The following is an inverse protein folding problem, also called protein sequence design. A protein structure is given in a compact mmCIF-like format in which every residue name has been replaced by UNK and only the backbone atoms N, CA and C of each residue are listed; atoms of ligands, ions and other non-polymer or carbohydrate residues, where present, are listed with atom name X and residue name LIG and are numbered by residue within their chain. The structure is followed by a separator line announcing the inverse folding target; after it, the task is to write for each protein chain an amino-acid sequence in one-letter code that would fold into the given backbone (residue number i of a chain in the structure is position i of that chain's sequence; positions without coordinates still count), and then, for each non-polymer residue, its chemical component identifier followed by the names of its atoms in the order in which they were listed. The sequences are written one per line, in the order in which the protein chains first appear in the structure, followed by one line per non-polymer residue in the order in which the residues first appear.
data_IF_542132012182
#
_entry.id   IF_542132012182
#
_cell.length_a   1.000
_cell.length_b   1.000
_cell.length_c   1.000
_cell.angle_alpha   90.00
_cell.angle_beta   90.00
_cell.angle_gamma   90.00
#
_symmetry.space_group_name_H-M   'P 1'
#
loop_
_entity.id
_entity.type
_entity.pdbx_description
1 polymer ?
#
# COMPACT_ATOMS: atom_id res chain seq x y z
N UNK A 1 46.34 -3.19 -18.88
CA UNK A 1 47.17 -2.78 -20.06
C UNK A 1 48.78 -1.84 -19.17
N UNK A 2 50.10 -2.14 -19.76
CA UNK A 2 51.41 -1.82 -19.05
C UNK A 2 51.48 -0.36 -19.90
N UNK A 3 51.19 0.73 -19.28
CA UNK A 3 51.87 1.86 -20.07
C UNK A 3 53.16 1.98 -19.66
N UNK A 4 54.52 1.52 -20.55
CA UNK A 4 56.14 2.08 -20.48
C UNK A 4 56.01 3.47 -20.68
N UNK A 5 56.52 4.64 -19.95
CA UNK A 5 56.49 5.86 -20.28
C UNK A 5 58.54 5.65 -19.54
N UNK A 6 59.18 5.44 -20.25
CA UNK A 6 60.45 6.16 -19.88
C UNK A 6 60.62 7.08 -20.43
N UNK A 7 61.11 8.51 -19.67
CA UNK A 7 62.14 9.38 -20.50
C UNK A 7 62.16 10.34 -19.28
N UNK A 8 63.15 10.23 -18.22
CA UNK A 8 63.31 11.58 -17.15
C UNK A 8 63.44 12.97 -17.56
N UNK A 9 63.02 13.82 -17.50
CA UNK A 9 63.03 15.30 -17.31
C UNK A 9 63.21 15.98 -15.81
N UNK A 10 64.62 15.78 -15.24
CA UNK A 10 64.60 15.81 -13.76
C UNK A 10 64.44 17.65 -14.23
N UNK A 11 63.13 18.27 -13.58
CA UNK A 11 63.37 19.92 -12.96
C UNK A 11 63.53 19.95 -11.84
N UNK A 12 64.61 20.54 -10.97
CA UNK A 12 64.67 20.62 -10.00
C UNK A 12 63.44 21.32 -9.15
N UNK A 13 63.12 20.94 -8.38
CA UNK A 13 62.19 21.16 -7.30
C UNK A 13 60.83 20.36 -6.94
N UNK A 14 60.63 19.53 -7.98
CA UNK A 14 59.04 18.29 -7.71
C UNK A 14 59.44 16.95 -7.00
N UNK A 15 59.35 16.53 -5.65
CA UNK A 15 59.26 15.05 -5.61
C UNK A 15 58.13 14.44 -6.22
N UNK A 16 58.62 13.43 -7.16
CA UNK A 16 57.71 12.60 -7.88
C UNK A 16 57.78 11.66 -6.31
N UNK A 17 56.12 11.76 -5.56
CA UNK A 17 55.90 10.33 -4.98
C UNK A 17 54.92 9.15 -5.03
N UNK A 18 55.49 8.24 -5.54
CA UNK A 18 54.35 6.86 -6.70
C UNK A 18 54.11 6.34 -5.22
N UNK A 19 52.67 6.27 -4.94
CA UNK A 19 51.85 5.77 -4.23
C UNK A 19 50.98 4.30 -4.79
N UNK A 20 51.39 3.07 -4.38
CA UNK A 20 51.26 2.00 -4.87
C UNK A 20 49.74 1.78 -4.16
N UNK A 21 48.53 1.91 -4.96
CA UNK A 21 47.49 1.60 -4.28
C UNK A 21 47.11 -0.17 -4.40
N UNK A 22 47.61 -1.18 -4.42
CA UNK A 22 47.23 -2.29 -4.44
C UNK A 22 46.73 -2.91 -3.64
N UNK A 23 46.75 -2.96 -2.14
CA UNK A 23 46.06 -3.00 -0.96
C UNK A 23 44.79 -2.54 -1.20
N UNK A 24 44.77 -1.15 -1.56
CA UNK A 24 43.38 -0.24 -1.91
C UNK A 24 42.36 -1.81 -3.25
N UNK A 25 43.08 -1.78 -3.88
CA UNK A 25 42.60 -2.22 -4.86
C UNK A 25 41.89 -3.34 -4.73
N UNK A 26 42.51 -4.24 -3.98
CA UNK A 26 42.36 -5.94 -3.02
C UNK A 26 41.59 -5.32 -2.30
N UNK A 27 41.38 -4.76 -1.64
CA UNK A 27 40.11 -4.17 -0.24
C UNK A 27 38.84 -3.46 -1.39
N UNK A 28 39.41 -2.98 -2.22
CA UNK A 28 37.64 -2.31 -3.53
C UNK A 28 37.07 -4.04 -4.12
N UNK A 29 38.48 -4.37 -4.45
CA UNK A 29 37.31 -6.25 -5.08
C UNK A 29 36.75 -6.78 -4.21
N UNK A 30 37.03 -6.99 -3.18
CA UNK A 30 36.79 -7.71 -2.35
C UNK A 30 35.22 -6.97 -2.00
N UNK A 31 35.23 -5.91 -1.71
CA UNK A 31 34.14 -5.20 -1.09
C UNK A 31 32.88 -5.30 -2.12
N UNK A 32 33.54 -4.92 -3.47
CA UNK A 32 32.46 -4.89 -4.38
C UNK A 32 32.01 -6.23 -5.01
N UNK A 33 32.77 -7.58 -4.63
CA UNK A 33 31.67 -9.25 -5.21
C UNK A 33 30.87 -9.05 -3.93
N UNK A 34 31.22 -8.55 -2.13
CA UNK A 34 30.67 -8.57 -1.54
C UNK A 34 29.06 -7.97 -1.81
N UNK A 35 29.22 -6.75 -2.37
CA UNK A 35 27.87 -6.16 -2.85
C UNK A 35 27.61 -6.88 -3.71
N UNK A 36 27.74 -7.48 -4.78
CA UNK A 36 27.34 -8.33 -6.01
C UNK A 36 26.78 -9.48 -5.35
N UNK A 37 27.42 -10.01 -4.18
CA UNK A 37 26.82 -11.13 -3.24
C UNK A 37 25.40 -10.53 -2.84
N UNK A 38 25.37 -9.55 -1.72
CA UNK A 38 24.04 -8.98 -1.47
C UNK A 38 23.12 -8.67 -2.63
N UNK A 39 23.43 -8.09 -3.59
CA UNK A 39 22.35 -7.97 -4.47
C UNK A 39 21.63 -9.37 -5.28
N UNK A 40 22.35 -10.21 -5.05
CA UNK A 40 21.97 -11.97 -6.17
C UNK A 40 20.90 -12.17 -4.44
N UNK A 41 21.61 -11.74 -3.02
CA UNK A 41 20.45 -12.36 -2.62
C UNK A 41 19.26 -11.71 -2.30
N UNK A 42 19.38 -10.52 -2.49
CA UNK A 42 18.18 -9.43 -2.46
C UNK A 42 17.12 -9.90 -3.17
N UNK A 43 17.76 -9.64 -4.66
CA UNK A 43 17.16 -10.25 -6.01
C UNK A 43 16.09 -12.20 -5.66
N UNK A 44 16.99 -13.02 -5.32
CA UNK A 44 15.94 -14.00 -4.69
C UNK A 44 14.83 -13.76 -4.05
N UNK A 45 15.47 -13.13 -3.23
CA UNK A 45 14.71 -12.51 -2.17
C UNK A 45 13.14 -12.02 -2.34
N UNK A 46 13.34 -11.02 -2.97
CA UNK A 46 12.39 -10.28 -3.75
C UNK A 46 11.70 -11.09 -4.54
N UNK A 47 12.02 -12.10 -5.65
CA UNK A 47 11.57 -13.11 -6.11
C UNK A 47 10.77 -13.70 -5.71
N UNK A 48 11.28 -14.67 -4.06
CA UNK A 48 10.58 -15.22 -3.28
C UNK A 48 9.43 -14.77 -2.51
N UNK A 49 9.51 -13.82 -2.34
CA UNK A 49 8.11 -12.91 -1.41
C UNK A 49 7.19 -12.54 -2.32
N UNK A 50 7.85 -11.91 -3.94
CA UNK A 50 6.93 -11.67 -4.61
C UNK A 50 5.88 -12.79 -5.19
N UNK A 51 6.75 -14.00 -5.31
CA UNK A 51 5.60 -15.17 -5.39
C UNK A 51 4.57 -15.70 -4.43
N UNK A 52 5.45 -15.29 -3.33
CA UNK A 52 4.42 -15.90 -2.33
C UNK A 52 2.94 -14.75 -1.79
N UNK A 53 3.72 -13.51 -2.73
CA UNK A 53 2.10 -12.54 -2.64
C UNK A 53 1.21 -12.75 -3.94
N UNK A 54 1.57 -13.28 -4.80
CA UNK A 54 0.85 -13.70 -5.89
C UNK A 54 0.05 -14.80 -5.87
N UNK A 55 0.50 -15.92 -4.48
CA UNK A 55 0.12 -17.25 -4.39
C UNK A 55 -1.16 -16.65 -3.20
N UNK A 56 -1.05 -15.54 -2.44
CA UNK A 56 -2.02 -15.04 -1.40
C UNK A 56 -2.90 -14.56 -2.26
N UNK A 57 -2.73 -13.62 -3.35
CA UNK A 57 -3.72 -12.97 -3.95
C UNK A 57 -4.35 -13.73 -4.98
N UNK A 58 -4.01 -14.87 -5.38
CA UNK A 58 -5.05 -15.90 -5.98
C UNK A 58 -5.55 -16.19 -4.90
N UNK A 59 -5.41 -16.64 -3.63
CA UNK A 59 -6.69 -17.46 -2.67
C UNK A 59 -7.52 -16.56 -1.81
N UNK A 60 -6.89 -15.01 -2.40
CA UNK A 60 -8.00 -13.84 -1.96
C UNK A 60 -9.05 -14.14 -2.90
N UNK A 61 -8.71 -13.87 -4.22
CA UNK A 61 -9.77 -13.64 -5.46
C UNK A 61 -10.90 -14.52 -5.08
N UNK A 62 -10.89 -16.02 -4.49
CA UNK A 62 -11.33 -17.30 -4.33
C UNK A 62 -12.44 -16.85 -3.00
N UNK A 63 -11.40 -16.42 -1.63
CA UNK A 63 -12.29 -16.29 -0.46
C UNK A 63 -12.78 -15.09 -0.09
N UNK A 64 -12.57 -13.85 -0.66
CA UNK A 64 -13.29 -12.63 -0.80
C UNK A 64 -13.84 -12.04 -1.48
N UNK A 65 -13.96 -12.49 -3.15
CA UNK A 65 -14.65 -11.70 -4.05
C UNK A 65 -16.42 -12.61 -3.62
N UNK A 66 -17.29 -11.06 -3.71
CA UNK A 66 -18.98 -11.65 -3.49
C UNK A 66 -19.31 -12.46 -4.78
N UNK A 67 -20.03 -13.80 -4.38
CA UNK A 67 -20.33 -14.79 -4.97
C UNK A 67 -22.07 -14.27 -6.03
N UNK A 68 -21.97 -14.76 -7.31
CA UNK A 68 -23.39 -14.05 -7.72
C UNK A 68 -23.95 -15.24 -8.44
N UNK A 69 -25.10 -15.08 -8.95
CA UNK A 69 -26.49 -16.06 -9.62
C UNK A 69 -26.47 -17.33 -8.28
N UNK A 70 -26.92 -18.64 -8.70
CA UNK A 70 -26.62 -19.93 -7.97
C UNK A 70 -25.69 -19.62 -6.78
N UNK A 71 -24.59 -19.17 -6.73
CA UNK A 71 -23.73 -19.40 -5.58
C UNK A 71 -23.93 -17.62 -4.52
N UNK A 72 -24.85 -16.77 -4.67
CA UNK A 72 -24.63 -15.47 -3.43
C UNK A 72 -25.11 -16.20 -2.25
N UNK A 73 -25.57 -17.05 -1.96
CA UNK A 73 -26.00 -18.08 -0.74
C UNK A 73 -24.78 -18.46 -0.41
N UNK A 74 -23.53 -18.71 -0.45
CA UNK A 74 -22.31 -19.06 -0.40
C UNK A 74 -21.42 -18.57 0.40
N UNK A 75 -21.29 -18.90 1.25
CA UNK A 75 -20.36 -18.32 2.56
C UNK A 75 -18.81 -17.57 2.22
N UNK A 76 -18.80 -16.08 1.91
CA UNK A 76 -17.17 -15.69 1.88
C UNK A 76 -17.25 -14.85 3.00
N UNK A 77 -15.98 -14.32 3.40
CA UNK A 77 -15.23 -13.84 4.33
C UNK A 77 -14.73 -12.48 3.86
N UNK A 78 -15.47 -11.95 2.77
CA UNK A 78 -15.43 -10.74 1.97
C UNK A 78 -15.35 -9.78 3.43
N UNK A 79 -16.58 -9.27 4.01
CA UNK A 79 -16.48 -8.62 5.39
C UNK A 79 -15.30 -8.76 6.02
N UNK A 80 -14.67 -9.91 6.74
CA UNK A 80 -13.66 -10.31 7.89
C UNK A 80 -12.39 -9.45 7.10
N UNK A 81 -12.69 -10.28 6.05
CA UNK A 81 -11.17 -9.81 5.12
C UNK A 81 -11.10 -8.17 5.06
N UNK A 82 -12.27 -7.54 4.64
CA UNK A 82 -12.52 -5.78 4.79
C UNK A 82 -11.68 -5.29 6.18
N UNK A 83 -12.42 -5.81 7.45
CA UNK A 83 -12.20 -5.17 8.53
C UNK A 83 -10.56 -5.35 8.96
N UNK A 84 -10.08 -6.57 8.26
CA UNK A 84 -8.60 -6.99 8.49
C UNK A 84 -7.73 -5.90 7.65
N UNK A 85 -8.33 -5.60 6.27
CA UNK A 85 -7.35 -4.46 6.01
C UNK A 85 -7.68 -3.17 6.21
N UNK A 86 -8.79 -2.56 6.97
CA UNK A 86 -9.12 -1.70 7.26
C UNK A 86 -7.88 -1.40 8.40
N UNK A 87 -7.68 -2.37 9.35
CA UNK A 87 -6.73 -2.56 10.43
C UNK A 87 -5.48 -2.03 9.94
N UNK A 88 -5.08 -3.27 8.89
CA UNK A 88 -3.86 -3.26 8.30
C UNK A 88 -3.14 -1.55 7.76
N UNK A 89 -4.27 -0.88 6.67
CA UNK A 89 -4.13 0.53 6.36
C UNK A 89 -3.94 1.22 7.46
N UNK A 90 -4.94 1.08 8.81
CA UNK A 90 -4.84 2.41 9.51
C UNK A 90 -3.23 2.07 10.48
N UNK A 91 -2.50 0.67 10.27
CA UNK A 91 -1.04 0.83 10.98
C UNK A 91 -0.16 0.87 10.04
N UNK A 92 -0.55 1.63 8.87
CA UNK A 92 0.51 2.01 7.84
C UNK A 92 1.94 1.51 8.30
N UNK A 93 1.93 0.48 8.57
CA UNK A 93 3.35 -0.55 8.76
C UNK A 93 4.62 -0.13 8.05
N UNK A 94 4.30 -0.11 6.77
CA UNK A 94 5.64 0.68 6.06
C UNK A 94 5.83 1.84 5.82
N UNK A 95 4.56 2.11 5.62
CA UNK A 95 4.96 3.67 5.05
C UNK A 95 3.73 4.65 5.78
N UNK A 96 3.68 5.89 6.19
CA UNK A 96 2.78 6.73 7.03
C UNK A 96 2.45 7.54 5.94
N UNK A 97 1.26 8.02 5.68
CA UNK A 97 0.56 9.19 5.16
C UNK A 97 0.63 10.27 5.73
N UNK A 98 0.52 10.14 7.34
CA UNK A 98 0.43 11.57 8.02
C UNK A 98 1.56 12.55 7.43
N UNK A 99 0.74 13.74 7.54
CA UNK A 99 1.95 15.28 7.26
C UNK A 99 3.30 14.76 8.24
N UNK A 100 2.68 14.38 9.66
CA UNK A 100 4.01 14.55 10.20
C UNK A 100 5.20 13.46 10.29
N UNK A 101 5.50 12.37 9.40
CA UNK A 101 6.06 11.31 9.69
C UNK A 101 5.52 10.96 8.16
N UNK A 102 5.23 11.44 6.85
CA UNK A 102 5.22 10.90 5.71
C UNK A 102 6.56 10.42 4.95
N UNK A 103 6.61 9.27 4.83
CA UNK A 103 7.23 8.34 4.08
C UNK A 103 7.46 7.20 4.33
N UNK A 104 8.12 6.30 4.06
CA UNK A 104 9.24 4.57 4.71
C UNK A 104 9.44 5.34 5.78
N UNK A 105 8.94 4.12 6.53
CA UNK A 105 9.46 4.09 8.08
C UNK A 105 10.60 3.09 8.07
N UNK A 106 11.61 3.46 9.33
CA UNK A 106 12.29 2.53 9.46
C UNK A 106 12.25 0.82 10.35
N UNK A 107 13.34 0.44 9.83
CA UNK A 107 12.94 -1.12 10.68
C UNK A 107 11.99 -1.13 12.24
N UNK A 108 12.66 -0.70 13.41
CA UNK A 108 12.05 0.00 14.39
C UNK A 108 10.80 0.65 14.76
N UNK A 109 10.32 1.31 13.91
CA UNK A 109 8.84 1.68 13.72
C UNK A 109 8.12 0.94 13.27
N UNK A 110 8.54 0.22 12.17
CA UNK A 110 7.83 -0.64 11.06
C UNK A 110 7.68 -2.01 12.17
N UNK A 111 8.26 -2.48 12.87
CA UNK A 111 8.06 -3.95 13.83
C UNK A 111 7.11 -3.19 15.22
N UNK A 112 7.30 -1.91 15.48
CA UNK A 112 6.41 -1.49 16.78
C UNK A 112 4.86 -1.44 15.90
N UNK A 113 4.50 -1.17 14.68
CA UNK A 113 3.52 -0.93 14.00
C UNK A 113 2.77 -2.82 13.59
N UNK A 114 3.81 -3.44 13.07
CA UNK A 114 3.37 -4.61 12.84
C UNK A 114 3.03 -5.03 13.91
N UNK A 115 3.81 -4.83 15.34
CA UNK A 115 3.18 -5.71 16.65
C UNK A 115 1.71 -4.90 16.73
N UNK A 116 1.08 -3.71 16.85
CA UNK A 116 0.48 -3.28 16.84
C UNK A 116 -0.72 -3.67 16.33
N UNK A 117 -1.03 -3.80 14.85
CA UNK A 117 -2.02 -4.80 13.98
C UNK A 117 -1.70 -5.83 14.36
N UNK A 118 -0.86 -6.89 14.49
CA UNK A 118 -1.39 -8.25 15.70
C UNK A 118 -1.87 -8.39 16.55
N UNK A 119 -1.82 -7.08 17.40
CA UNK A 119 -2.97 -7.24 18.53
C UNK A 119 -3.92 -6.24 18.58
N UNK A 120 -4.00 -5.61 17.56
CA UNK A 120 -5.10 -4.82 17.33
C UNK A 120 -6.13 -6.20 16.86
N UNK A 121 -5.39 -6.69 15.69
CA UNK A 121 -6.39 -8.05 15.06
C UNK A 121 -6.56 -9.05 16.50
N UNK A 122 -5.77 -9.45 17.48
CA UNK A 122 -6.20 -9.98 18.30
C UNK A 122 -7.47 -9.69 19.34
N UNK A 123 -7.19 -8.35 19.41
CA UNK A 123 -7.90 -7.96 20.26
C UNK A 123 -9.55 -7.70 20.14
N UNK A 124 -9.77 -7.07 18.46
CA UNK A 124 -10.59 -7.32 17.86
C UNK A 124 -11.56 -8.88 17.64
N UNK A 125 -10.96 -9.74 17.59
CA UNK A 125 -10.99 -11.28 17.81
C UNK A 125 -11.19 -11.67 16.32
N UNK A 126 -10.79 -10.96 15.15
CA UNK A 126 -10.94 -10.96 13.85
C UNK A 126 -10.58 -12.65 13.56
N UNK A 127 -9.59 -13.22 14.21
CA UNK A 127 -9.13 -14.43 13.37
C UNK A 127 -10.26 -15.57 13.58
N UNK A 128 -11.37 -15.25 14.77
CA UNK A 128 -12.29 -16.33 15.29
C UNK A 128 -13.35 -16.16 14.59
N UNK A 129 -13.23 -14.67 13.69
CA UNK A 129 -14.71 -14.32 12.85
C UNK A 129 -14.77 -15.01 11.47
N UNK A 130 -13.44 -15.45 10.85
CA UNK A 130 -13.12 -16.07 9.78
C UNK A 130 -14.13 -17.62 9.67
N UNK A 131 -14.86 -17.66 9.08
CA UNK A 131 -15.23 -18.77 8.65
C UNK A 131 -15.13 -19.70 7.93
N UNK A 132 -14.27 -19.36 7.06
CA UNK A 132 -13.51 -20.67 5.68
C UNK A 132 -12.25 -20.77 6.77
N UNK A 133 -11.82 -22.51 7.10
CA UNK A 133 -10.58 -22.58 7.38
C UNK A 133 -9.35 -22.16 5.96
N UNK A 134 -9.26 -21.87 5.04
CA UNK A 134 -8.65 -21.49 3.80
C UNK A 134 -8.38 -19.97 4.19
N UNK A 135 -9.44 -19.12 4.55
CA UNK A 135 -9.14 -17.75 5.41
C UNK A 135 -8.32 -17.47 6.37
N UNK A 136 -8.14 -18.83 7.17
CA UNK A 136 -7.06 -18.61 7.93
C UNK A 136 -6.05 -19.07 7.78
N UNK A 137 -5.79 -19.78 7.00
CA UNK A 137 -4.55 -20.07 5.83
C UNK A 137 -3.91 -18.81 5.38
N UNK A 138 -4.64 -18.33 4.65
CA UNK A 138 -4.60 -17.15 4.16
C UNK A 138 -3.80 -15.81 4.49
N UNK A 139 -4.59 -15.72 5.97
CA UNK A 139 -4.21 -14.78 7.11
C UNK A 139 -2.77 -14.94 7.52
N UNK A 140 -2.46 -16.17 7.94
CA UNK A 140 -0.92 -16.57 8.43
C UNK A 140 0.04 -16.12 7.21
N UNK A 141 -0.47 -16.33 6.22
CA UNK A 141 0.17 -16.32 5.29
C UNK A 141 0.52 -14.38 5.27
N UNK A 142 -0.46 -14.33 5.07
CA UNK A 142 -0.34 -12.79 4.99
C UNK A 142 0.27 -11.88 6.04
N UNK A 143 0.60 -12.41 7.31
CA UNK A 143 1.50 -12.10 8.24
C UNK A 143 2.21 -12.23 8.08
N UNK A 144 2.84 -14.07 7.45
CA UNK A 144 4.01 -14.09 7.20
C UNK A 144 5.00 -13.19 6.13
N UNK A 145 4.32 -13.19 5.42
CA UNK A 145 5.02 -11.67 4.38
C UNK A 145 5.08 -10.52 4.75
N UNK A 146 4.62 -9.89 5.58
CA UNK A 146 4.69 -8.85 6.65
C UNK A 146 5.96 -9.52 7.51
N UNK A 147 6.15 -10.24 8.19
CA UNK A 147 7.35 -10.73 8.95
C UNK A 147 8.57 -10.56 7.87
N UNK A 148 8.61 -11.15 6.51
CA UNK A 148 9.38 -11.12 5.59
C UNK A 148 9.67 -9.77 5.13
N UNK A 149 8.79 -9.21 5.03
CA UNK A 149 9.19 -7.53 4.65
C UNK A 149 9.82 -6.92 5.69
N UNK A 150 9.26 -7.26 6.82
CA UNK A 150 10.49 -6.48 7.85
C UNK A 150 11.68 -6.76 8.39
N UNK A 151 12.26 -8.20 7.84
CA UNK A 151 13.08 -8.70 7.98
C UNK A 151 13.96 -8.56 6.68
N UNK A 152 13.34 -7.89 5.88
CA UNK A 152 14.40 -7.66 4.55
C UNK A 152 14.83 -5.85 4.55
N UNK A 153 13.78 -5.44 5.04
CA UNK A 153 14.12 -4.20 5.43
C UNK A 153 14.96 -3.77 6.59
N UNK A 154 15.24 -4.69 7.74
CA UNK A 154 16.10 -4.84 8.70
C UNK A 154 17.35 -5.40 7.96
N UNK A 155 17.35 -6.27 7.33
CA UNK A 155 18.61 -6.64 6.59
C UNK A 155 19.44 -5.27 6.08
N UNK A 156 18.41 -4.58 5.08
CA UNK A 156 19.34 -3.71 4.31
C UNK A 156 19.21 -2.35 5.14
N UNK A 157 19.19 -2.49 5.99
CA UNK A 157 19.74 -1.02 6.99
C UNK A 157 20.73 -1.11 7.52
N UNK A 158 20.81 -2.81 8.23
CA UNK A 158 22.04 -3.30 8.77
C UNK A 158 23.69 -3.23 7.75
N UNK A 159 23.10 -3.51 6.34
CA UNK A 159 24.19 -4.12 5.11
C UNK A 159 24.38 -2.50 4.95
N UNK A 160 23.38 -1.51 5.07
CA UNK A 160 24.04 -0.09 4.66
C UNK A 160 24.94 0.52 5.80
N UNK A 161 24.62 0.37 6.88
CA UNK A 161 24.99 0.76 8.57
C UNK A 161 26.74 0.02 8.39
N UNK A 162 26.84 -1.05 7.94
CA UNK A 162 27.79 -1.85 7.47
C UNK A 162 28.84 -1.18 6.37
N UNK A 163 28.26 -0.75 5.61
CA UNK A 163 29.16 -0.70 4.23
C UNK A 163 29.54 0.48 4.58
N UNK A 164 28.62 1.10 5.34
CA UNK A 164 28.82 3.23 5.24
C UNK A 164 29.97 3.05 6.73
N UNK A 165 30.08 2.27 7.62
CA UNK A 165 30.87 1.99 8.59
C UNK A 165 32.46 1.53 7.90
N UNK A 166 32.53 0.61 6.98
CA UNK A 166 33.74 0.19 6.47
C UNK A 166 34.43 1.33 5.79
N UNK A 167 33.58 2.24 4.49
CA UNK A 167 34.05 2.88 4.02
C UNK A 167 34.84 4.14 4.84
N UNK A 168 33.65 4.82 6.03
CA UNK A 168 34.45 5.70 6.69
C UNK A 168 35.71 4.77 7.74
N UNK A 169 35.94 3.91 7.63
CA UNK A 169 37.51 3.50 8.29
C UNK A 169 38.21 3.31 7.55
N UNK A 170 37.85 2.72 6.03
CA UNK A 170 38.92 3.48 5.07
C UNK A 170 39.90 4.36 4.78
N UNK A 171 38.63 5.83 4.71
CA UNK A 171 38.67 6.72 4.47
C UNK A 171 39.70 7.45 5.99
N UNK A 172 39.30 6.88 7.10
CA UNK A 172 40.34 7.33 8.09
C UNK A 172 41.60 6.58 8.26
N UNK A 173 42.07 5.74 7.54
CA UNK A 173 43.20 5.30 7.35
C UNK A 173 44.24 5.43 6.15
N UNK A 174 43.30 5.50 4.98
CA UNK A 174 44.33 5.98 3.52
C UNK A 174 43.95 7.52 3.20
N UNK A 175 43.36 8.26 4.14
CA UNK A 175 42.90 9.62 2.88
C UNK A 175 42.48 10.04 2.10
N UNK A 176 41.36 8.75 1.28
CA UNK A 176 41.17 8.46 -0.22
C UNK A 176 40.25 9.05 -0.51
N UNK A 177 39.43 9.44 0.88
CA UNK A 177 37.44 9.92 0.05
C UNK A 177 36.60 9.09 -0.11
N UNK A 178 37.08 7.59 -0.46
CA UNK A 178 36.21 6.99 -1.16
C UNK A 178 34.50 6.25 -0.29
N UNK A 179 34.32 7.41 0.78
CA UNK A 179 32.94 6.92 1.46
C UNK A 179 32.28 7.86 0.60
N UNK A 180 32.66 8.80 0.05
CA UNK A 180 31.76 9.82 -0.99
C UNK A 180 31.82 9.11 -2.10
N UNK A 181 32.36 8.84 -2.67
CA UNK A 181 32.29 8.09 -4.72
C UNK A 181 32.27 6.86 -4.60
N UNK A 182 32.90 5.94 -3.92
CA UNK A 182 31.89 4.35 -3.89
C UNK A 182 30.43 4.46 -3.60
N UNK A 183 29.71 4.66 -3.22
CA UNK A 183 28.00 4.79 -2.99
C UNK A 183 27.48 4.91 -4.13
N UNK A 184 28.24 6.18 -4.87
CA UNK A 184 27.86 6.97 -5.70
C UNK A 184 28.30 5.43 -7.10
N UNK A 185 29.31 4.74 -7.32
CA UNK A 185 29.81 4.29 -8.33
C UNK A 185 29.20 3.04 -7.96
N UNK A 186 28.57 2.49 -6.87
CA UNK A 186 28.14 1.07 -7.09
C UNK A 186 26.50 1.18 -7.47
N UNK A 187 26.00 2.45 -7.01
CA UNK A 187 24.56 2.54 -7.82
C UNK A 187 23.49 1.56 -7.92
N UNK A 188 23.81 0.10 -6.51
CA UNK A 188 22.96 -0.96 -6.56
C UNK A 188 21.87 -0.92 -5.88
N UNK A 189 21.11 -1.52 -6.37
CA UNK A 189 19.92 -1.38 -5.55
C UNK A 189 19.41 -2.07 -4.28
N UNK A 190 20.98 -2.94 -4.00
CA UNK A 190 21.66 -3.74 -2.94
C UNK A 190 21.58 -2.93 -1.63
N UNK A 191 22.36 -1.29 -2.10
CA UNK A 191 22.74 -0.38 -1.04
C UNK A 191 21.47 0.51 -1.04
N UNK A 192 20.71 0.56 -1.54
CA UNK A 192 19.55 1.79 -1.63
C UNK A 192 18.48 1.51 -0.55
N UNK A 193 18.35 1.87 0.65
CA UNK A 193 17.14 1.40 1.51
C UNK A 193 16.29 2.00 1.01
N UNK A 194 15.28 1.00 0.78
CA UNK A 194 13.89 1.38 -0.20
C UNK A 194 13.33 1.38 -1.28
N UNK A 195 14.10 0.80 -2.31
CA UNK A 195 13.41 0.47 -3.42
C UNK A 195 12.92 -0.48 -3.39
N UNK A 196 13.12 -2.07 -2.72
CA UNK A 196 13.04 -3.39 -3.01
C UNK A 196 11.62 -3.37 -1.92
N UNK A 197 11.78 -2.72 -0.83
CA UNK A 197 10.91 -2.69 0.15
C UNK A 197 9.96 -2.42 0.00
N UNK A 198 10.01 -1.11 -0.94
CA UNK A 198 9.05 -0.11 -1.29
C UNK A 198 8.10 -1.29 -2.42
N UNK A 199 8.98 -1.46 -3.49
CA UNK A 199 8.64 -2.32 -4.80
C UNK A 199 7.80 -3.66 -3.93
N UNK A 200 7.85 -4.42 -3.04
CA UNK A 200 7.12 -5.10 -2.53
C UNK A 200 5.86 -4.84 -2.00
N UNK A 201 6.12 -3.41 -0.60
CA UNK A 201 4.75 -3.19 0.22
C UNK A 201 3.77 -2.80 -1.36
N UNK A 202 4.72 -1.91 -1.91
CA UNK A 202 3.44 -1.29 -3.15
C UNK A 202 2.81 -2.46 -3.53
N UNK A 203 3.38 -3.96 -4.35
CA UNK A 203 2.94 -4.46 -4.44
C UNK A 203 1.86 -5.28 -4.19
N UNK A 204 2.29 -5.59 -2.30
CA UNK A 204 1.03 -6.28 -1.17
C UNK A 204 -0.22 -5.06 -1.30
N UNK A 205 -0.05 -3.93 -1.53
CA UNK A 205 -1.12 -3.12 -1.10
C UNK A 205 -1.79 -3.02 -2.48
N UNK A 206 -1.55 -3.12 -3.91
CA UNK A 206 -1.91 -3.45 -5.28
C UNK A 206 -2.30 -4.74 -5.36
N UNK A 207 -1.97 -5.99 -4.95
CA UNK A 207 -2.07 -7.15 -5.32
C UNK A 207 -2.73 -7.99 -4.27
N UNK A 208 -2.99 -7.59 -3.33
CA UNK A 208 -3.65 -8.27 -2.03
C UNK A 208 -4.65 -7.57 -1.56
N UNK A 209 -3.83 -6.20 -1.11
CA UNK A 209 -5.04 -5.08 -0.12
C UNK A 209 -6.57 -4.16 -1.54
N UNK A 210 -5.77 -4.09 -2.35
CA UNK A 210 -6.73 -3.38 -3.12
C UNK A 210 -7.53 -4.21 -3.93
N UNK A 211 -7.63 -5.93 -3.61
CA UNK A 211 -8.72 -6.77 -3.89
C UNK A 211 -10.08 -6.76 -3.37
N UNK A 212 -9.44 -6.18 -2.02
CA UNK A 212 -10.80 -6.30 -1.44
C UNK A 212 -10.71 -4.59 -1.15
N UNK A 213 -11.88 -3.84 -1.75
CA UNK A 213 -12.52 -2.59 -1.86
C UNK A 213 -13.11 -2.19 -0.59
N UNK A 214 -12.37 -1.11 0.11
CA UNK A 214 -13.03 -0.55 1.08
C UNK A 214 -14.29 0.56 1.25
N UNK A 215 -14.96 0.81 2.44
CA UNK A 215 -15.56 1.53 1.81
C UNK A 215 -15.58 3.18 1.45
N UNK A 216 -14.66 3.82 1.72
CA UNK A 216 -13.80 4.77 2.39
C UNK A 216 -13.79 5.19 1.01
N UNK A 217 -13.36 4.42 -0.08
CA UNK A 217 -13.00 4.67 -1.37
C UNK A 217 -14.61 4.83 -2.48
N UNK A 218 -15.39 4.37 -1.69
CA UNK A 218 -16.94 4.67 -2.16
C UNK A 218 -17.88 5.30 -1.48
N UNK A 219 -17.20 6.24 -0.97
CA UNK A 219 -18.28 7.52 -0.05
C UNK A 219 -18.18 8.25 -0.96
N UNK A 220 -19.50 9.00 -0.50
CA UNK A 220 -20.19 10.24 -1.47
C UNK A 220 -19.57 12.10 -0.40
N UNK A 221 -18.97 12.30 -0.61
CA UNK A 221 -18.21 13.90 -0.03
C UNK A 221 -19.18 14.58 0.44
N UNK A 222 -20.33 14.32 0.14
CA UNK A 222 -21.44 15.54 0.39
C UNK A 222 -22.45 14.92 1.37
N UNK A 223 -22.61 13.47 1.51
CA UNK A 223 -23.54 13.03 2.49
C UNK A 223 -22.55 12.11 3.50
N UNK A 224 -21.00 11.42 2.96
CA UNK A 224 -20.45 10.87 3.75
C UNK A 224 -20.81 9.37 3.68
N UNK A 225 -21.53 9.10 3.08
CA UNK A 225 -22.14 7.23 3.01
C UNK A 225 -22.15 7.15 1.59
N UNK A 226 -22.05 5.67 1.52
CA UNK A 226 -21.85 5.11 0.37
C UNK A 226 -22.87 5.74 -1.25
N UNK A 227 -21.66 5.98 -2.06
CA UNK A 227 -22.52 6.56 -3.32
C UNK A 227 -24.00 5.78 -3.62
N UNK A 228 -25.30 5.91 -4.07
CA UNK A 228 -25.88 5.79 -4.78
C UNK A 228 -26.58 6.58 -5.84
N UNK A 229 -27.21 5.37 -6.68
CA UNK A 229 -27.01 5.91 -8.29
C UNK A 229 -25.82 7.15 -8.54
N UNK A 230 -25.08 6.33 -8.37
CA UNK A 230 -23.53 6.97 -8.95
C UNK A 230 -24.10 7.61 -9.85
N UNK A 231 -23.35 9.59 -9.96
CA UNK A 231 -23.33 10.14 -11.24
C UNK A 231 -21.55 10.59 -11.19
N UNK A 232 -20.95 9.94 -12.21
CA UNK A 232 -19.67 10.64 -12.54
C UNK A 232 -19.32 11.94 -13.14
N UNK A 233 -18.82 13.05 -12.29
CA UNK A 233 -19.12 14.34 -12.85
C UNK A 233 -17.73 14.03 -13.59
N UNK A 234 -17.52 15.51 -14.46
CA UNK A 234 -16.62 15.78 -15.75
C UNK A 234 -15.25 15.36 -15.28
N UNK A 235 -14.78 15.79 -13.82
CA UNK A 235 -13.58 15.85 -13.25
C UNK A 235 -13.55 14.09 -12.61
N UNK A 236 -14.29 13.37 -12.96
CA UNK A 236 -14.59 11.58 -12.48
C UNK A 236 -14.79 11.33 -11.22
N UNK A 237 -15.00 12.86 -10.35
CA UNK A 237 -15.36 12.45 -9.03
C UNK A 237 -16.93 11.82 -8.63
N UNK A 238 -17.08 11.16 -7.95
CA UNK A 238 -18.28 10.17 -8.06
C UNK A 238 -18.86 10.70 -6.93
N UNK A 239 -20.31 10.63 -7.46
CA UNK A 239 -21.37 11.64 -6.12
C UNK A 239 -22.53 10.59 -5.86
N UNK A 240 -23.13 10.81 -4.86
CA UNK A 240 -25.24 10.12 -5.30
C UNK A 240 -25.95 11.43 -6.46
N UNK A 241 -27.06 10.41 -6.76
CA UNK A 241 -27.49 11.56 -8.01
C UNK A 241 -27.67 12.45 -7.36
N UNK A 242 -28.97 12.34 -6.24
CA UNK A 242 -29.45 13.46 -5.11
C UNK A 242 -28.62 14.76 -4.53
N UNK A 243 -27.01 13.94 -4.46
CA UNK A 243 -25.83 15.23 -4.02
C UNK A 243 -25.58 16.14 -5.22
N UNK A 244 -25.48 15.23 -6.28
CA UNK A 244 -24.81 15.95 -7.51
C UNK A 244 -25.77 17.53 -7.97
N UNK A 245 -27.46 17.02 -8.28
CA UNK A 245 -28.61 17.71 -8.13
C UNK A 245 -28.57 19.05 -7.25
N UNK A 246 -27.99 18.56 -5.61
CA UNK A 246 -27.84 19.38 -4.86
C UNK A 246 -27.11 20.43 -4.78
N UNK A 247 -25.33 19.90 -5.74
CA UNK A 247 -24.18 20.92 -5.82
C UNK A 247 -24.72 21.62 -7.05
N UNK A 248 -25.22 21.09 -7.69
CA UNK A 248 -25.70 22.24 -9.18
C UNK A 248 -26.66 22.87 -8.59
N UNK A 249 -27.84 23.08 -8.16
CA UNK A 249 -28.95 23.96 -7.70
C UNK A 249 -28.22 25.05 -6.54
N UNK A 250 -27.54 24.60 -6.16
CA UNK A 250 -26.23 26.06 -5.61
C UNK A 250 -25.33 26.08 -6.27
N UNK A 251 -24.79 25.83 -7.34
CA UNK A 251 -23.73 26.61 -8.14
C UNK A 251 -22.15 26.14 -7.61
N UNK A 252 -22.57 25.31 -6.65
CA UNK A 252 -21.43 25.23 -6.04
C UNK A 252 -20.15 23.95 -6.82
N UNK A 253 -19.03 24.02 -6.80
CA UNK A 253 -18.29 23.55 -7.37
C UNK A 253 -17.19 21.98 -6.77
N UNK A 254 -17.15 21.01 -7.52
CA UNK A 254 -16.47 19.95 -7.05
C UNK A 254 -15.87 19.98 -5.48
N UNK A 255 -16.40 19.27 -4.42
CA UNK A 255 -16.11 19.32 -3.27
C UNK A 255 -14.42 18.95 -3.10
N UNK A 256 -14.13 18.12 -4.15
CA UNK A 256 -12.47 17.62 -4.27
C UNK A 256 -11.58 18.16 -4.67
N UNK A 257 -11.94 18.40 -5.94
CA UNK A 257 -11.00 19.43 -6.59
C UNK A 257 -10.94 20.69 -7.02
N UNK A 258 -12.14 21.29 -6.51
CA UNK A 258 -13.10 22.52 -7.04
C UNK A 258 -12.95 22.83 -8.31
N UNK A 259 -13.16 21.82 -9.21
CA UNK A 259 -13.35 22.38 -10.61
C UNK A 259 -14.69 22.71 -10.68
N UNK A 260 -14.46 23.69 -12.09
CA UNK A 260 -16.65 24.18 -11.85
C UNK A 260 -17.11 22.09 -12.82
N UNK A 261 -17.48 21.97 -12.70
CA UNK A 261 -17.78 20.75 -13.55
C UNK A 261 -19.40 20.75 -13.54
N UNK A 262 -20.52 21.81 -12.88
CA UNK A 262 -21.37 21.15 -13.07
C UNK A 262 -22.10 21.21 -14.43
N UNK A 263 -22.86 20.27 -15.06
CA UNK A 263 -23.70 20.38 -16.16
C UNK A 263 -24.92 20.04 -16.13
N UNK A 264 -26.44 20.53 -16.46
CA UNK A 264 -27.52 19.91 -16.48
C UNK A 264 -27.09 18.70 -16.20
N UNK A 265 -27.76 17.89 -15.13
CA UNK A 265 -27.32 16.93 -15.10
C UNK A 265 -28.39 15.86 -15.19
N UNK A 266 -28.60 14.97 -16.41
CA UNK A 266 -29.72 14.19 -16.96
C UNK A 266 -30.17 13.15 -16.10
N UNK A 267 -31.21 12.34 -15.76
CA UNK A 267 -31.53 11.05 -15.23
C UNK A 267 -30.50 9.89 -16.25
N UNK A 268 -30.01 10.45 -17.63
CA UNK A 268 -29.33 8.86 -17.94
C UNK A 268 -28.04 9.46 -17.34
N UNK A 269 -27.34 10.33 -16.85
CA UNK A 269 -26.22 10.46 -16.52
C UNK A 269 -25.58 9.93 -15.25
N UNK A 270 -26.50 8.39 -15.31
CA UNK A 270 -26.33 7.30 -13.58
C UNK A 270 -24.73 6.66 -14.44
N UNK A 271 -24.23 6.13 -13.34
CA UNK A 271 -23.46 5.10 -13.90
C UNK A 271 -24.08 3.64 -13.60
N UNK A 272 -24.26 3.16 -14.47
CA UNK A 272 -24.98 1.80 -14.26
C UNK A 272 -23.65 0.73 -13.79
N UNK A 273 -22.95 0.73 -14.31
CA UNK A 273 -21.82 -0.20 -14.35
C UNK A 273 -21.30 -0.05 -12.49
N UNK A 274 -20.70 1.03 -11.66
CA UNK A 274 -20.64 1.34 -10.89
C UNK A 274 -21.86 1.00 -9.69
N UNK A 275 -23.44 1.28 -10.02
CA UNK A 275 -24.58 0.87 -9.48
C UNK A 275 -23.90 -0.40 -8.84
N UNK A 276 -24.27 -1.73 -10.60
CA UNK A 276 -23.72 -2.97 -10.23
C UNK A 276 -22.85 -3.53 -9.42
N UNK A 277 -21.40 -2.72 -9.34
CA UNK A 277 -20.59 -2.65 -8.64
C UNK A 277 -20.85 -2.53 -7.00
N UNK A 278 -21.57 -1.91 -6.82
CA UNK A 278 -21.83 -1.51 -5.21
C UNK A 278 -22.75 -2.18 -4.97
N UNK A 279 -23.46 -2.47 -5.76
CA UNK A 279 -24.75 -3.40 -5.23
C UNK A 279 -24.41 -5.06 -4.98
N UNK A 280 -22.87 -5.43 -5.81
CA UNK A 280 -22.23 -6.30 -5.50
C UNK A 280 -21.23 -6.45 -4.61
N UNK A 281 -20.63 -5.21 -3.84
CA UNK A 281 -19.83 -5.99 -3.48
C UNK A 281 -19.77 -5.26 -1.95
N UNK A 282 -20.77 -4.34 -2.16
CA UNK A 282 -21.60 -3.42 -0.80
C UNK A 282 -22.86 -3.78 -0.37
N UNK A 283 -23.29 -4.97 -0.55
CA UNK A 283 -24.46 -5.11 -0.48
C UNK A 283 -25.30 -4.66 0.63
N UNK A 284 -24.98 -4.13 2.06
CA UNK A 284 -25.40 -4.59 2.89
C UNK A 284 -25.22 -3.03 3.09
N UNK A 285 -24.35 -2.25 2.85
CA UNK A 285 -24.59 -0.65 2.90
C UNK A 285 -25.14 0.04 1.68
N UNK A 286 -24.97 -0.58 0.43
CA UNK A 286 -26.27 -0.12 -0.16
C UNK A 286 -27.30 -0.48 0.35
N UNK A 287 -27.71 -1.74 0.66
CA UNK A 287 -29.39 -2.01 1.43
C UNK A 287 -29.46 -1.05 2.53
N UNK A 288 -28.55 -0.47 3.36
CA UNK A 288 -28.89 0.48 4.43
C UNK A 288 -29.59 2.20 3.51
N UNK A 289 -28.33 2.43 3.29
CA UNK A 289 -29.00 3.56 1.97
C UNK A 289 -30.15 3.83 1.65
N UNK A 290 -30.12 2.70 0.77
CA UNK A 290 -31.57 2.84 0.09
C UNK A 290 -32.76 2.78 1.37
N UNK A 291 -32.74 1.94 2.32
CA UNK A 291 -33.50 2.31 3.14
C UNK A 291 -33.79 3.35 4.00
N UNK A 292 -32.37 3.94 4.15
CA UNK A 292 -32.64 5.77 4.78
C UNK A 292 -32.92 6.26 3.75
N UNK A 293 -32.70 6.21 2.49
CA UNK A 293 -33.55 7.60 1.58
C UNK A 293 -34.66 7.10 1.49
N UNK A 294 -35.39 5.76 1.44
CA UNK A 294 -37.24 5.86 0.82
C UNK A 294 -37.50 5.97 2.55
N UNK A 295 -37.12 6.12 3.88
CA UNK A 295 -37.56 6.89 4.95
C UNK A 295 -37.85 7.95 5.05
N UNK A 296 -36.38 8.69 4.32
CA UNK A 296 -36.05 10.03 4.41
C UNK A 296 -37.65 10.93 3.16
N UNK A 297 -37.74 9.92 1.94
CA UNK A 297 -38.68 10.27 1.42
C UNK A 297 -40.44 9.89 1.61
N UNK A 298 -40.44 8.99 2.89
CA UNK A 298 -41.60 8.70 3.59
C UNK A 298 -42.41 9.57 4.57
N UNK A 299 -40.72 10.04 4.85
CA UNK A 299 -41.36 11.16 6.65
C UNK A 299 -41.38 12.68 5.87
N UNK A 300 -41.13 12.69 4.18
CA UNK A 300 -41.56 13.91 3.68
C UNK A 300 -43.24 13.83 2.99
N UNK A 301 -43.64 12.47 2.62
CA UNK A 301 -44.64 12.38 2.27
C UNK A 301 -45.83 12.12 3.39
N UNK A 302 -45.50 11.21 4.31
CA UNK A 302 -46.49 10.88 5.56
C UNK A 302 -46.42 11.53 6.53
N UNK A 303 -45.03 12.18 7.37
CA UNK A 303 -44.96 12.83 8.64
C UNK A 303 -43.60 12.57 8.94
N UNK A 304 -43.04 13.01 10.12
CA UNK A 304 -41.65 12.95 10.50
C UNK A 304 -41.71 11.60 11.25
N UNK A 305 -42.86 10.99 11.36
CA UNK A 305 -43.36 9.46 12.17
C UNK A 305 -43.06 8.19 11.55
N UNK A 306 -42.66 8.38 10.22
CA UNK A 306 -42.65 7.62 9.49
C UNK A 306 -41.55 6.38 9.43
N UNK A 307 -41.68 5.20 9.79
CA UNK A 307 -40.34 4.36 9.18
C UNK A 307 -40.68 3.35 8.64
N UNK A 308 -39.61 3.05 7.69
CA UNK A 308 -39.69 2.60 6.90
C UNK A 308 -39.75 0.62 7.16
N UNK A 309 -40.82 -0.27 6.91
CA UNK A 309 -41.07 -1.66 6.77
C UNK A 309 -40.13 -2.46 7.23
N UNK A 310 -38.94 -1.85 6.46
CA UNK A 310 -37.45 -2.92 6.58
C UNK A 310 -36.69 -2.49 8.24
N UNK A 311 -36.87 -1.76 8.80
CA UNK A 311 -36.61 -0.80 9.88
C UNK A 311 -36.57 -1.52 11.17
N UNK A 312 -38.42 -1.69 11.13
CA UNK A 312 -39.04 -3.15 12.21
C UNK A 312 -38.31 -4.01 11.87
N UNK A 313 -37.91 -3.95 13.17
CA UNK A 313 -37.46 -5.72 13.69
C UNK A 313 -38.80 -6.33 13.27
N UNK A 314 -38.65 -7.73 12.16
CA UNK A 314 -39.81 -8.48 11.64
C UNK A 314 -39.67 -9.20 13.08
N UNK A 315 -41.06 -8.98 13.82
CA UNK A 315 -40.77 -9.76 15.23
C UNK A 315 -42.43 -10.76 14.35
N UNK A 316 -41.80 -12.06 14.15
CA UNK A 316 -42.98 -13.00 13.57
C UNK A 316 -42.94 -13.55 15.02
N UNK A 317 -44.29 -13.18 15.17
CA UNK A 317 -44.94 -14.05 16.41
C UNK A 317 -45.46 -15.79 16.20
#
# INVERSE_FOLDING_TARGET
MFCRLSKSLDRPGFKRVEVPLTFDTEFFDILYGDVVNLDTLQNEQQKAVASNINTLSSQLVRLARPLQGKYKDKKTDLYRWRQLFEIYLQGSVFFSTHEKDHGSRDSATAAKQLNWFQDEVVKRGIVDTFTLPESRQALVQFVNINIELLRNLKFQELNQKAISKILKKFDKRTHLGASQTFPRLIQSDAIMSGSMAKALCSQVTQDIVKLVPQIEDYSCPVCCDIVWRPVRMKCEHLFCSSCAVKLEKQKKRCPLCRENVLVNLMEDDIDNDMSSYLELWFPKEVREKRIAIETEAGREALGIHYKHPSEEKCVVM
#
